data_IF_290279196239
#
_entry.id   IF_290279196239
#
_cell.length_a   1.000
_cell.length_b   1.000
_cell.length_c   1.000
_cell.angle_alpha   90.00
_cell.angle_beta   90.00
_cell.angle_gamma   90.00
#
_symmetry.space_group_name_H-M   'P 1'
#
loop_
_entity.id
_entity.type
_entity.pdbx_description
1 polymer ?
#
# COMPACT_ATOMS: atom_id res chain seq x y z
N UNK A 1 22.54 42.49 -9.96
CA UNK A 1 22.37 40.68 -10.02
C UNK A 1 21.20 40.75 -10.83
N UNK A 2 21.01 40.54 -11.67
CA UNK A 2 19.33 40.09 -12.45
C UNK A 2 19.95 38.75 -12.16
N UNK A 3 19.31 37.76 -11.37
CA UNK A 3 18.94 36.09 -11.88
C UNK A 3 18.37 35.83 -12.92
N UNK A 4 18.46 35.13 -14.19
CA UNK A 4 17.53 34.63 -14.90
C UNK A 4 16.33 33.79 -14.53
N UNK A 5 15.28 34.07 -14.63
CA UNK A 5 14.08 33.13 -13.96
C UNK A 5 14.27 32.54 -15.31
N UNK A 6 15.02 31.38 -15.17
CA UNK A 6 14.54 30.53 -15.81
C UNK A 6 12.79 29.81 -15.97
N UNK A 7 12.65 29.14 -16.29
CA UNK A 7 11.29 28.77 -16.43
C UNK A 7 10.93 27.52 -15.32
N UNK A 8 10.08 28.96 -13.89
CA UNK A 8 10.24 28.08 -12.78
C UNK A 8 9.18 26.91 -12.96
N UNK A 9 9.23 25.80 -12.76
CA UNK A 9 8.12 24.78 -12.99
C UNK A 9 7.51 24.46 -11.14
N UNK A 10 6.21 25.25 -11.67
CA UNK A 10 5.39 24.68 -10.28
C UNK A 10 4.58 23.14 -10.15
N UNK A 11 5.50 22.25 -9.38
CA UNK A 11 4.57 21.20 -9.11
C UNK A 11 3.60 20.81 -7.84
N UNK A 12 2.10 20.85 -8.26
CA UNK A 12 1.26 20.49 -7.34
C UNK A 12 0.97 19.10 -7.26
N UNK A 13 1.27 19.02 -5.88
CA UNK A 13 1.04 17.78 -4.70
C UNK A 13 -0.62 17.83 -4.66
N UNK A 14 -1.62 16.77 -4.64
CA UNK A 14 -2.56 16.71 -3.98
C UNK A 14 -2.68 15.15 -2.89
N UNK A 15 -2.83 16.19 -1.61
CA UNK A 15 -2.08 15.17 -0.23
C UNK A 15 -3.95 14.10 -0.34
N UNK A 16 -3.93 13.25 0.07
CA UNK A 16 -5.29 12.25 0.77
C UNK A 16 -5.23 11.09 0.36
N UNK A 17 -6.26 10.08 0.53
CA UNK A 17 -6.35 8.64 0.08
C UNK A 17 -6.61 9.01 -1.55
N UNK A 18 -6.68 7.93 -2.04
CA UNK A 18 -6.63 7.48 -4.08
C UNK A 18 -8.15 8.25 -4.16
N UNK A 19 -9.32 7.99 -3.26
CA UNK A 19 -10.41 8.48 -3.70
C UNK A 19 -10.62 9.87 -3.56
N UNK A 20 -9.53 10.32 -2.61
CA UNK A 20 -10.02 11.93 -2.17
C UNK A 20 -9.20 12.89 -3.13
N UNK A 21 -8.00 11.86 -3.72
CA UNK A 21 -7.12 13.18 -4.69
C UNK A 21 -7.99 12.61 -6.20
N UNK A 22 -8.60 11.93 -5.97
CA UNK A 22 -9.31 11.41 -7.81
C UNK A 22 -10.33 12.35 -7.59
N UNK A 23 -10.76 12.83 -6.84
CA UNK A 23 -11.93 13.68 -6.62
C UNK A 23 -11.57 15.06 -6.88
N UNK A 24 -10.27 15.41 -5.71
CA UNK A 24 -10.12 16.92 -5.87
C UNK A 24 -9.89 17.07 -7.06
N UNK A 25 -8.90 16.63 -8.14
CA UNK A 25 -8.56 16.55 -9.29
C UNK A 25 -9.81 15.91 -10.86
N UNK A 26 -10.87 15.77 -10.54
CA UNK A 26 -11.95 15.55 -11.38
C UNK A 26 -12.68 15.96 -10.92
N UNK A 27 -12.86 17.41 -10.10
CA UNK A 27 -13.84 18.43 -9.41
C UNK A 27 -13.36 19.99 -9.71
N UNK A 28 -11.87 19.90 -10.21
CA UNK A 28 -11.22 21.12 -9.94
C UNK A 28 -10.68 21.36 -11.54
N UNK A 29 -11.63 22.10 -12.72
CA UNK A 29 -11.67 21.49 -14.03
C UNK A 29 -9.97 22.61 -14.28
N UNK A 30 -9.95 23.63 -13.34
CA UNK A 30 -8.56 24.72 -13.69
C UNK A 30 -7.67 23.72 -13.98
N UNK A 31 -7.14 22.58 -12.74
CA UNK A 31 -6.13 21.81 -12.79
C UNK A 31 -5.51 20.99 -14.53
N UNK A 32 -6.60 20.43 -15.22
CA UNK A 32 -6.82 19.62 -15.68
C UNK A 32 -6.23 20.76 -17.09
N UNK A 33 -6.70 22.32 -17.30
CA UNK A 33 -6.44 23.12 -18.22
C UNK A 33 -5.02 23.73 -17.98
N UNK A 34 -4.79 23.94 -16.93
CA UNK A 34 -3.42 24.49 -16.77
C UNK A 34 -2.56 23.54 -16.12
N UNK A 35 -2.65 22.45 -15.35
CA UNK A 35 -1.54 21.87 -15.14
C UNK A 35 -1.35 20.17 -16.28
N UNK A 36 0.00 20.52 -16.08
CA UNK A 36 0.63 19.06 -17.20
C UNK A 36 0.34 17.82 -16.34
N UNK A 37 -0.47 16.50 -16.06
CA UNK A 37 -0.61 15.48 -15.31
C UNK A 37 1.00 14.92 -15.14
N UNK A 38 1.40 14.56 -14.37
CA UNK A 38 2.49 13.78 -14.45
C UNK A 38 2.67 12.15 -13.61
N UNK A 39 3.57 11.32 -14.16
CA UNK A 39 3.54 10.04 -13.40
C UNK A 39 4.89 9.48 -13.34
N UNK A 40 5.28 8.62 -11.90
CA UNK A 40 6.61 8.19 -12.12
C UNK A 40 6.57 6.80 -13.03
N UNK A 41 7.74 7.00 -14.35
CA UNK A 41 7.54 5.86 -14.51
C UNK A 41 8.50 4.55 -13.83
N UNK A 42 9.57 4.85 -13.11
CA UNK A 42 10.49 4.32 -12.33
C UNK A 42 10.30 4.68 -11.19
N UNK A 43 9.73 4.95 -10.18
CA UNK A 43 9.46 5.65 -8.80
C UNK A 43 9.53 4.43 -7.86
N UNK A 44 9.94 3.18 -8.21
CA UNK A 44 10.46 1.77 -7.33
C UNK A 44 9.18 1.33 -6.50
N UNK A 45 9.15 0.65 -5.92
CA UNK A 45 8.13 -0.22 -5.23
C UNK A 45 7.95 0.99 -3.33
N UNK A 46 6.82 1.63 -3.16
CA UNK A 46 6.46 2.14 -1.74
C UNK A 46 6.98 1.18 -0.70
N UNK A 47 7.76 1.88 0.24
CA UNK A 47 8.11 1.57 1.67
C UNK A 47 7.08 1.49 2.13
N UNK A 48 5.95 2.54 1.70
CA UNK A 48 4.29 2.75 3.01
C UNK A 48 3.93 1.45 2.89
N UNK A 49 3.71 0.74 4.48
CA UNK A 49 3.31 -0.56 4.41
C UNK A 49 2.00 -0.62 5.27
N UNK A 50 2.12 0.36 5.83
CA UNK A 50 1.07 1.03 6.77
C UNK A 50 -0.67 0.71 6.37
N UNK A 51 -0.81 0.90 4.73
CA UNK A 51 -2.07 0.67 4.23
C UNK A 51 -1.90 -0.08 2.73
N UNK A 52 -3.10 -0.98 2.39
CA UNK A 52 -2.60 -1.18 0.82
C UNK A 52 -3.10 -0.41 -0.17
N UNK A 53 -1.84 -0.30 -0.87
CA UNK A 53 -1.82 0.92 -2.28
C UNK A 53 -2.60 0.21 -3.54
N UNK A 54 -3.09 0.69 -3.93
CA UNK A 54 -4.36 -0.01 -5.34
C UNK A 54 -3.18 -0.54 -6.50
N UNK A 55 -1.93 -0.02 -6.51
CA UNK A 55 -0.63 -0.78 -7.86
C UNK A 55 0.47 -1.24 -6.90
N UNK A 56 1.27 -1.70 -7.33
CA UNK A 56 2.67 -1.90 -6.60
C UNK A 56 3.36 -0.83 -7.00
N UNK A 57 3.19 -0.03 -7.94
CA UNK A 57 4.26 0.95 -8.33
C UNK A 57 3.60 2.56 -7.94
N UNK A 58 2.46 2.45 -7.41
CA UNK A 58 2.06 4.00 -6.78
C UNK A 58 3.01 3.87 -5.40
N UNK A 59 3.39 5.51 -5.06
CA UNK A 59 4.34 5.41 -3.95
C UNK A 59 2.91 7.09 -3.24
N UNK A 60 3.76 6.79 -1.99
CA UNK A 60 2.58 7.90 -1.00
C UNK A 60 3.24 9.28 -1.46
N UNK A 61 2.30 10.11 -0.64
CA UNK A 61 2.91 11.49 -1.00
C UNK A 61 4.17 12.03 -0.85
N UNK A 62 4.51 11.69 0.12
CA UNK A 62 6.06 11.76 1.08
C UNK A 62 6.89 11.25 0.16
N UNK A 63 7.06 10.14 -0.47
CA UNK A 63 8.03 9.42 -1.63
C UNK A 63 7.96 10.11 -2.73
N UNK A 64 6.48 10.60 -3.34
CA UNK A 64 6.67 11.48 -4.37
C UNK A 64 7.10 12.82 -4.05
N UNK A 65 7.09 13.41 -3.48
CA UNK A 65 7.85 14.69 -3.45
C UNK A 65 9.59 14.29 -3.22
N UNK A 66 10.02 13.34 -2.30
CA UNK A 66 11.19 12.98 -2.46
C UNK A 66 11.94 12.58 -3.77
N UNK A 67 11.12 12.11 -4.66
CA UNK A 67 11.37 11.85 -6.06
C UNK A 67 11.86 12.65 -6.99
N UNK A 68 10.30 13.50 -6.60
CA UNK A 68 10.49 15.19 -7.29
C UNK A 68 11.81 16.08 -7.16
N UNK A 69 11.94 15.93 -6.12
CA UNK A 69 13.39 16.67 -5.57
C UNK A 69 14.49 16.45 -6.30
N UNK A 70 14.38 15.04 -6.05
CA UNK A 70 15.53 14.06 -6.57
C UNK A 70 15.69 14.18 -8.25
N UNK A 71 14.64 14.58 -9.24
CA UNK A 71 14.31 14.58 -10.63
C UNK A 71 14.36 16.38 -10.70
N UNK A 72 13.41 17.29 -10.47
CA UNK A 72 13.68 18.51 -11.09
C UNK A 72 14.72 19.41 -10.23
N UNK A 73 15.10 18.94 -9.02
CA UNK A 73 16.04 19.93 -8.40
C UNK A 73 17.36 19.90 -8.44
N UNK A 74 18.65 20.20 -9.19
CA UNK A 74 19.73 19.51 -9.57
C UNK A 74 21.06 19.83 -7.99
N UNK A 75 20.26 20.13 -7.17
CA UNK A 75 20.81 20.87 -6.35
C UNK A 75 21.43 19.50 -4.82
N UNK A 76 22.62 19.93 -4.27
CA UNK A 76 22.98 18.72 -3.20
C UNK A 76 21.93 19.05 -2.01
N UNK A 77 21.81 20.12 -1.79
CA UNK A 77 20.29 20.36 -0.52
C UNK A 77 19.17 19.80 -0.87
N UNK A 78 18.87 19.67 -2.46
CA UNK A 78 17.05 18.54 -2.66
C UNK A 78 17.71 17.25 -2.64
N UNK A 79 18.97 16.79 -2.81
CA UNK A 79 19.09 15.25 -2.88
C UNK A 79 19.30 15.29 -1.05
N UNK A 80 19.70 15.96 -0.40
CA UNK A 80 20.13 15.50 0.86
C UNK A 80 18.85 15.52 1.79
N UNK A 81 17.74 16.53 0.82
CA UNK A 81 16.69 16.70 2.00
C UNK A 81 15.71 16.18 0.89
N UNK A 82 15.59 15.26 0.43
CA UNK A 82 14.81 14.23 -0.66
C UNK A 82 15.40 12.69 0.39
N UNK A 83 16.93 12.32 0.99
CA UNK A 83 17.36 11.16 1.88
C UNK A 83 17.01 11.69 2.82
N UNK A 84 16.44 12.71 3.49
CA UNK A 84 15.83 12.79 4.85
C UNK A 84 15.00 12.41 5.12
N UNK A 85 14.02 12.82 4.23
CA UNK A 85 12.61 12.64 3.70
C UNK A 85 12.25 11.20 3.80
N UNK A 86 12.86 10.81 2.99
CA UNK A 86 13.11 9.22 2.92
C UNK A 86 13.32 8.37 4.14
N UNK A 87 14.07 8.36 5.13
CA UNK A 87 14.70 7.70 6.41
C UNK A 87 13.49 8.43 6.91
N UNK A 88 13.22 9.90 7.39
CA UNK A 88 11.80 9.84 8.63
C UNK A 88 10.90 9.17 8.24
N UNK A 89 10.16 9.09 6.98
CA UNK A 89 9.37 8.21 6.63
C UNK A 89 9.29 6.75 6.85
N UNK A 90 10.79 6.24 6.41
CA UNK A 90 11.02 4.87 6.74
C UNK A 90 10.54 4.59 8.32
N UNK A 91 11.52 5.83 8.95
CA UNK A 91 10.94 5.43 10.67
C UNK A 91 9.48 5.17 11.26
N UNK A 92 8.93 6.80 10.09
CA UNK A 92 7.15 6.71 11.01
C UNK A 92 6.77 5.30 10.78
N UNK A 93 6.75 4.87 9.54
CA UNK A 93 6.49 3.29 9.06
C UNK A 93 6.22 2.29 10.20
N UNK A 94 8.02 2.34 10.01
CA UNK A 94 8.69 1.24 10.86
C UNK A 94 7.74 1.30 12.69
N UNK A 95 7.70 2.51 13.18
CA UNK A 95 6.68 2.36 14.45
C UNK A 95 5.38 2.36 14.13
N UNK A 96 4.60 2.79 13.71
CA UNK A 96 2.87 2.40 12.95
C UNK A 96 2.60 0.91 13.09
N UNK A 97 3.81 0.41 12.30
CA UNK A 97 3.46 -1.49 11.97
C UNK A 97 3.81 -1.68 13.56
N UNK A 98 4.98 -1.34 14.15
CA UNK A 98 5.28 -1.55 15.99
C UNK A 98 3.98 -1.90 16.33
N UNK A 99 3.79 -0.58 16.24
CA UNK A 99 2.73 -0.25 17.53
C UNK A 99 1.00 -1.01 16.76
N UNK A 100 0.79 -1.15 15.61
CA UNK A 100 -0.27 -1.92 15.31
C UNK A 100 -0.04 -3.74 15.58
N UNK A 101 0.83 -3.62 15.55
CA UNK A 101 0.89 -5.29 16.32
C UNK A 101 1.27 -5.50 17.64
N UNK A 102 1.59 -4.68 18.41
CA UNK A 102 1.35 -4.66 20.07
C UNK A 102 -0.09 -4.31 20.01
N UNK A 103 -0.78 -3.31 19.62
CA UNK A 103 -2.34 -2.80 19.70
C UNK A 103 -3.16 -4.66 19.19
N UNK A 104 -3.13 -4.88 18.24
CA UNK A 104 -3.86 -6.03 17.81
C UNK A 104 -4.98 -5.46 16.62
N UNK A 105 -4.41 -4.09 16.06
CA UNK A 105 -5.56 -3.40 15.77
C UNK A 105 -5.39 -4.11 14.28
N UNK A 106 -6.43 -4.25 13.14
CA UNK A 106 -6.87 -5.21 12.19
C UNK A 106 -7.22 -4.76 10.86
N UNK A 107 -6.93 -3.07 11.49
CA UNK A 107 -7.37 -1.95 10.72
C UNK A 107 -5.61 -1.60 9.49
N UNK A 108 -4.67 -2.09 10.37
CA UNK A 108 -2.98 -1.76 9.89
C UNK A 108 -3.01 -3.41 9.76
N UNK A 109 -3.43 -4.52 10.38
CA UNK A 109 -3.07 -5.69 9.71
C UNK A 109 -2.87 -5.82 8.20
N UNK A 110 -2.22 -6.90 7.71
CA UNK A 110 -2.57 -7.59 6.58
C UNK A 110 -4.01 -8.60 6.25
N UNK A 111 -4.57 -7.97 6.04
CA UNK A 111 -5.72 -9.09 5.31
C UNK A 111 -4.99 -9.95 4.17
N UNK A 112 -4.99 -11.04 4.36
CA UNK A 112 -4.22 -12.27 3.31
C UNK A 112 -5.47 -11.81 1.77
N UNK A 113 -4.52 -11.75 1.06
CA UNK A 113 -4.86 -12.03 -0.33
C UNK A 113 -6.21 -12.81 -0.65
N UNK A 114 -7.44 -12.28 -1.02
CA UNK A 114 -8.83 -13.22 -0.90
C UNK A 114 -8.49 -14.18 -2.76
N UNK A 115 -8.25 -15.90 -2.30
CA UNK A 115 -7.86 -16.50 -3.21
C UNK A 115 -7.09 -17.91 -2.17
N UNK A 116 -6.41 -17.42 -0.72
CA UNK A 116 -6.19 -18.53 -0.14
C UNK A 116 -7.04 -19.45 1.31
N UNK A 117 -8.17 -19.15 0.68
CA UNK A 117 -9.03 -19.93 2.06
C UNK A 117 -9.87 -21.05 1.64
N UNK A 118 -9.18 -21.57 0.16
CA UNK A 118 -10.11 -23.29 0.31
C UNK A 118 -8.06 -24.15 0.26
N UNK A 119 -7.87 -24.49 1.47
CA UNK A 119 -7.19 -25.79 1.25
C UNK A 119 -7.47 -26.64 2.88
N UNK A 120 -7.77 -25.85 4.00
CA UNK A 120 -7.99 -26.50 5.13
C UNK A 120 -9.35 -27.24 5.08
N UNK A 121 -9.98 -27.34 4.64
CA UNK A 121 -11.73 -27.99 4.56
C UNK A 121 -11.78 -29.34 4.21
N UNK A 122 -10.52 -30.17 3.11
CA UNK A 122 -10.52 -31.38 3.10
C UNK A 122 -10.00 -32.63 3.92
N UNK A 123 -9.42 -31.88 4.79
CA UNK A 123 -8.31 -33.28 5.76
C UNK A 123 -9.32 -33.22 6.87
N UNK A 124 -10.71 -33.67 6.80
CA UNK A 124 -11.39 -34.23 8.13
C UNK A 124 -12.40 -35.21 7.89
N UNK A 125 -12.43 -35.66 6.76
CA UNK A 125 -12.67 -36.74 6.04
C UNK A 125 -12.20 -37.83 5.43
N UNK A 126 -11.53 -38.56 6.75
CA UNK A 126 -10.25 -40.19 6.31
C UNK A 126 -10.24 -40.59 8.01
N UNK A 127 -11.36 -41.16 8.58
CA UNK A 127 -11.05 -41.39 10.27
C UNK A 127 -11.87 -42.91 9.71
N UNK A 128 -11.51 -44.25 9.68
CA UNK A 128 -12.43 -45.05 9.15
C UNK A 128 -13.67 -45.63 10.76
N UNK A 129 -14.66 -45.86 10.39
CA UNK A 129 -15.35 -46.03 12.06
C UNK A 129 -15.24 -48.08 11.92
N UNK A 130 -14.70 -47.78 13.43
CA UNK A 130 -14.53 -49.23 13.91
C UNK A 130 -15.48 -49.88 14.43
N UNK A 131 -15.70 -50.96 14.34
CA UNK A 131 -17.04 -51.79 14.23
C UNK A 131 -17.74 -51.45 15.47
N UNK A 132 -19.33 -51.50 15.97
CA UNK A 132 -20.04 -52.62 17.02
C UNK A 132 -20.20 -53.56 16.36
N UNK A 133 -20.23 -54.69 16.95
CA UNK A 133 -20.58 -56.29 16.29
C UNK A 133 -22.09 -56.24 17.91
N UNK A 134 -22.46 -57.48 17.69
CA UNK A 134 -23.43 -57.92 18.47
C UNK A 134 -25.29 -57.59 18.10
N UNK A 135 -26.01 -58.18 17.40
CA UNK A 135 -26.24 -59.42 17.15
C UNK A 135 -27.78 -59.22 17.49
N UNK A 136 -28.14 -61.06 16.64
CA UNK A 136 -29.27 -61.28 16.70
C UNK A 136 -30.68 -61.03 15.93
N UNK A 137 -30.86 -62.15 15.15
CA UNK A 137 -32.18 -63.07 15.04
C UNK A 137 -31.93 -63.96 13.73
N UNK A 138 -31.70 -65.32 14.23
CA UNK A 138 -32.64 -66.36 13.00
C UNK A 138 -31.97 -67.56 13.56
N UNK A 139 -33.34 -68.30 14.14
CA UNK A 139 -33.23 -70.27 14.08
C UNK A 139 -34.85 -70.27 14.32
N UNK A 140 -35.46 -70.77 13.71
CA UNK A 140 -36.19 -71.90 13.65
C UNK A 140 -36.61 -72.63 14.82
N UNK A 141 -37.92 -72.82 15.27
CA UNK A 141 -38.56 -73.54 15.08
C UNK A 141 -39.67 -73.43 15.88
#
# INVERSE_FOLDING_TARGET
MSQAVGDAHTLILIDGTWAQAKKIVKTTPWLSVLCTPVQFRDGGSSTYTIRREPMPHCLSTLESIAYSLEVLEATDQARAAAVSLRKAFAAMVRHQVRSADEVGNVRFVKRPPKGQQHSQAQSRQQQPSQGRGGGSKYRSM
#
